data_IF_470902814272
#
_entry.id   IF_470902814272
#
_cell.length_a   1.000
_cell.length_b   1.000
_cell.length_c   1.000
_cell.angle_alpha   90.00
_cell.angle_beta   90.00
_cell.angle_gamma   90.00
#
_symmetry.space_group_name_H-M   'P 1'
#
loop_
_entity.id
_entity.type
_entity.pdbx_description
1 polymer ?
#
# COMPACT_ATOMS: atom_id res chain seq x y z
N UNK A 1 -6.78 17.88 0.93
CA UNK A 1 -6.45 18.10 -0.72
C UNK A 1 -4.65 19.08 -0.16
N UNK A 2 -4.40 19.74 1.15
CA UNK A 2 -3.35 20.03 1.22
C UNK A 2 -2.19 19.79 0.61
N UNK A 3 -1.67 17.96 0.72
CA UNK A 3 -0.83 17.62 0.28
C UNK A 3 -0.55 17.08 -1.03
N UNK A 4 -1.24 17.93 -1.88
CA UNK A 4 -1.68 17.51 -3.34
C UNK A 4 -1.60 18.87 -4.24
N UNK A 5 -1.67 19.96 -3.46
CA UNK A 5 -1.44 21.23 -4.08
C UNK A 5 -0.26 21.37 -5.13
N UNK A 6 -0.55 22.03 -6.07
CA UNK A 6 0.17 22.12 -7.42
C UNK A 6 0.25 20.90 -8.25
N UNK A 7 -0.82 19.85 -7.99
CA UNK A 7 -0.77 18.60 -8.59
C UNK A 7 -1.90 18.76 -9.02
N UNK A 8 -2.02 17.88 -10.69
CA UNK A 8 -3.39 17.87 -11.57
C UNK A 8 -3.76 16.59 -10.70
N UNK A 9 -5.40 16.48 -10.19
CA UNK A 9 -6.09 15.18 -9.65
C UNK A 9 -7.15 14.83 -10.93
N UNK A 10 -6.70 13.55 -11.52
CA UNK A 10 -7.92 13.05 -11.58
C UNK A 10 -8.87 12.96 -10.85
N UNK A 11 -10.25 13.26 -11.64
CA UNK A 11 -11.39 12.93 -10.60
C UNK A 11 -11.70 11.16 -10.55
N UNK A 12 -12.04 10.88 -9.11
CA UNK A 12 -12.34 9.36 -8.85
C UNK A 12 -13.94 8.82 -9.33
N UNK A 13 -13.72 8.06 -9.74
CA UNK A 13 -14.77 7.17 -10.65
C UNK A 13 -16.10 6.45 -8.97
N UNK A 14 -16.96 7.50 -9.21
CA UNK A 14 -18.06 7.07 -8.40
C UNK A 14 -18.58 5.42 -8.51
N UNK A 15 -18.37 4.56 -7.33
CA UNK A 15 -19.17 3.11 -8.01
C UNK A 15 -20.30 3.15 -6.78
N UNK A 16 -21.77 2.41 -7.54
CA UNK A 16 -22.15 2.39 -6.54
C UNK A 16 -22.03 0.54 -5.76
N UNK A 17 -22.39 0.54 -4.93
CA UNK A 17 -22.35 -1.10 -3.91
C UNK A 17 -22.87 -0.83 -3.24
N UNK A 18 -24.11 -1.87 -3.24
CA UNK A 18 -25.09 -1.74 -1.97
C UNK A 18 -25.75 -0.46 -1.21
N UNK A 19 -25.79 0.14 -2.20
CA UNK A 19 -26.01 1.27 -1.66
C UNK A 19 -25.36 2.25 -0.75
N UNK A 20 -24.24 1.75 -1.33
CA UNK A 20 -23.25 3.23 -0.89
C UNK A 20 -22.56 3.77 -1.96
N UNK A 21 -22.03 4.90 -1.95
CA UNK A 21 -20.93 4.99 -3.26
C UNK A 21 -19.49 4.70 -2.57
N UNK A 22 -18.68 4.37 -3.30
CA UNK A 22 -17.70 4.23 -2.99
C UNK A 22 -16.45 5.35 -4.39
N UNK A 23 -15.21 5.51 -4.15
CA UNK A 23 -14.77 6.22 -4.59
C UNK A 23 -13.91 5.53 -5.05
N UNK A 24 -13.29 5.55 -6.84
CA UNK A 24 -12.40 4.34 -7.30
C UNK A 24 -11.29 5.30 -7.85
N UNK A 25 -10.41 4.77 -8.39
CA UNK A 25 -9.15 5.25 -9.33
C UNK A 25 -9.99 5.32 -10.58
N UNK A 26 -9.70 6.21 -11.55
CA UNK A 26 -10.27 6.22 -12.86
C UNK A 26 -8.83 6.01 -13.41
N UNK A 27 -8.25 4.44 -14.13
CA UNK A 27 -7.82 4.05 -14.55
C UNK A 27 -7.95 4.55 -16.47
N UNK A 28 -9.27 4.45 -16.78
CA UNK A 28 -9.49 4.78 -17.98
C UNK A 28 -8.97 6.38 -18.58
N UNK A 29 -9.24 7.47 -17.18
CA UNK A 29 -8.68 8.30 -17.72
C UNK A 29 -7.32 8.55 -17.26
N UNK A 30 -6.47 8.38 -16.18
CA UNK A 30 -5.08 7.80 -16.55
C UNK A 30 -4.48 7.80 -17.49
N UNK A 31 -4.98 5.95 -17.96
CA UNK A 31 -4.19 5.76 -19.45
C UNK A 31 -4.60 6.92 -20.36
N UNK A 32 -5.98 7.55 -20.87
CA UNK A 32 -6.05 8.82 -21.65
C UNK A 32 -5.14 10.03 -21.37
N UNK A 33 -4.98 10.23 -20.60
CA UNK A 33 -4.20 11.53 -19.75
C UNK A 33 -2.65 11.05 -20.11
N UNK A 34 -2.35 10.00 -20.27
CA UNK A 34 -0.72 9.62 -20.12
C UNK A 34 -0.04 10.42 -19.06
N UNK A 35 0.24 10.38 -18.20
CA UNK A 35 1.15 11.11 -17.24
C UNK A 35 2.58 10.48 -17.63
N UNK A 36 3.59 11.38 -17.06
CA UNK A 36 5.05 10.90 -17.19
C UNK A 36 4.93 9.77 -15.82
N UNK A 37 4.50 10.23 -15.02
CA UNK A 37 4.40 9.56 -13.40
C UNK A 37 2.84 9.73 -12.62
N UNK A 38 2.45 8.81 -12.43
CA UNK A 38 0.86 8.95 -11.56
C UNK A 38 1.35 8.50 -10.04
N UNK A 39 0.55 9.07 -9.08
CA UNK A 39 0.43 8.75 -7.32
C UNK A 39 -0.79 7.69 -7.46
N UNK A 40 -0.18 6.76 -6.76
CA UNK A 40 -1.56 5.58 -6.40
C UNK A 40 -1.58 5.04 -5.08
N UNK A 41 -2.28 5.50 -3.96
CA UNK A 41 -2.08 5.37 -2.54
C UNK A 41 -2.68 3.99 -2.29
N UNK A 42 -2.18 3.37 -1.66
CA UNK A 42 -2.71 1.88 -1.68
C UNK A 42 -2.81 0.43 -1.72
N UNK A 43 -1.98 0.38 -2.32
CA UNK A 43 -1.58 -1.02 -3.72
C UNK A 43 -2.13 -2.00 -3.20
N UNK A 44 -2.70 -2.39 -1.89
CA UNK A 44 -2.84 -3.36 -1.63
C UNK A 44 -4.64 -3.71 -1.54
N UNK A 45 -5.39 -2.02 -2.23
CA UNK A 45 -6.46 -1.77 -2.02
C UNK A 45 -7.29 -3.27 -2.97
N UNK A 46 -8.57 -3.63 -2.56
CA UNK A 46 -9.75 -3.97 -3.20
C UNK A 46 -10.11 -2.98 -4.16
N UNK A 47 -10.80 -3.30 -5.33
CA UNK A 47 -11.51 -2.17 -5.81
C UNK A 47 -12.78 -2.35 -6.31
N UNK A 48 -13.55 -1.77 -5.86
CA UNK A 48 -14.97 -1.89 -5.51
C UNK A 48 -15.54 -3.08 -7.06
N UNK A 49 -16.88 -3.71 -6.69
CA UNK A 49 -17.43 -4.37 -7.50
C UNK A 49 -17.43 -4.28 -9.30
N UNK A 50 -17.27 -4.54 -10.00
CA UNK A 50 -17.53 -4.29 -11.27
C UNK A 50 -16.48 -2.88 -11.88
N UNK A 51 -15.24 -3.26 -11.18
CA UNK A 51 -13.75 -2.30 -11.93
C UNK A 51 -13.47 -3.16 -12.53
N UNK A 52 -12.77 -2.84 -13.62
CA UNK A 52 -11.90 -3.56 -14.53
C UNK A 52 -10.93 -4.60 -13.96
N UNK A 53 -10.30 -4.39 -13.10
CA UNK A 53 -9.50 -5.15 -12.10
C UNK A 53 -10.06 -5.24 -10.72
N UNK A 54 -9.76 -6.73 -9.97
CA UNK A 54 -10.11 -6.81 -8.90
C UNK A 54 -9.27 -5.61 -7.76
N UNK A 55 -7.80 -5.74 -8.08
CA UNK A 55 -6.94 -5.34 -7.15
C UNK A 55 -6.45 -3.92 -7.48
N UNK A 56 -5.74 -3.30 -6.94
CA UNK A 56 -5.55 -2.04 -7.28
C UNK A 56 -3.87 -2.11 -7.84
N UNK A 57 -3.32 -3.30 -7.14
CA UNK A 57 -1.68 -3.57 -8.16
C UNK A 57 -2.02 -4.06 -9.84
N UNK A 58 -3.25 -4.79 -9.66
CA UNK A 58 -3.81 -4.93 -11.36
C UNK A 58 -3.64 -3.55 -12.40
N UNK A 59 -4.45 -2.54 -11.10
CA UNK A 59 -4.26 -1.02 -12.08
C UNK A 59 -3.01 -0.80 -12.37
N UNK A 60 -2.13 -0.77 -11.58
CA UNK A 60 -0.52 -0.45 -11.58
C UNK A 60 -0.06 -1.12 -12.69
N UNK A 61 -0.06 -2.20 -12.78
CA UNK A 61 0.60 -3.26 -13.88
C UNK A 61 0.19 -2.87 -14.85
N UNK A 62 -1.06 -2.31 -15.10
CA UNK A 62 -1.83 -1.54 -16.62
C UNK A 62 -1.02 -0.77 -16.69
N UNK A 63 -1.07 0.21 -15.92
CA UNK A 63 -0.42 1.68 -15.89
C UNK A 63 0.55 1.70 -16.33
N UNK A 64 1.59 0.90 -15.74
CA UNK A 64 3.10 0.47 -16.45
C UNK A 64 3.05 -0.13 -17.53
N UNK A 65 2.59 -0.77 -18.20
CA UNK A 65 2.45 -1.51 -19.26
C UNK A 65 2.20 -0.52 -20.48
N UNK A 66 1.39 0.38 -20.42
CA UNK A 66 1.24 1.96 -21.03
C UNK A 66 2.71 2.86 -21.14
N UNK A 67 3.79 2.46 -20.46
CA UNK A 67 4.93 3.56 -19.82
C UNK A 67 4.72 4.48 -19.00
N UNK A 68 4.07 4.20 -17.97
CA UNK A 68 3.50 5.18 -17.28
C UNK A 68 3.88 5.04 -15.88
N UNK A 69 4.98 5.71 -15.53
CA UNK A 69 5.83 5.34 -14.07
C UNK A 69 4.72 5.55 -13.10
N UNK A 70 4.48 4.94 -11.83
CA UNK A 70 3.68 4.53 -10.80
C UNK A 70 4.58 4.82 -9.30
N UNK A 71 4.01 5.89 -8.28
CA UNK A 71 4.47 5.96 -6.94
C UNK A 71 3.43 5.11 -6.21
N UNK A 72 3.49 4.19 -5.15
CA UNK A 72 2.25 3.96 -4.40
C UNK A 72 3.21 3.38 -2.88
N UNK A 73 1.73 3.70 -2.41
CA UNK A 73 2.44 3.07 -0.67
C UNK A 73 1.96 1.51 -0.44
N UNK A 74 2.59 0.99 0.63
CA UNK A 74 1.83 -0.59 1.00
C UNK A 74 2.54 -0.12 2.45
N UNK A 75 1.35 -0.65 3.09
CA UNK A 75 1.85 -1.01 4.58
C UNK A 75 2.31 -2.61 4.75
N UNK A 76 3.53 -3.08 5.28
CA UNK A 76 3.75 -4.39 5.26
C UNK A 76 2.81 -5.15 5.75
N UNK A 77 1.91 -5.23 6.65
CA UNK A 77 1.07 -6.14 6.78
C UNK A 77 0.12 -6.82 5.69
N UNK A 78 0.21 -6.08 4.58
CA UNK A 78 -0.78 -6.27 3.48
C UNK A 78 0.55 -7.23 2.61
N UNK A 79 1.95 -7.61 2.31
CA UNK A 79 2.34 -8.38 2.39
C UNK A 79 1.70 -9.76 1.93
N UNK A 80 1.51 -11.14 1.42
CA UNK A 80 0.65 -11.80 1.13
C UNK A 80 1.78 -12.73 1.89
N UNK A 81 2.69 -13.01 1.70
CA UNK A 81 3.57 -14.19 2.42
C UNK A 81 3.73 -13.67 3.89
N UNK A 82 3.44 -12.78 4.34
CA UNK A 82 3.48 -11.96 5.97
C UNK A 82 2.30 -12.30 6.32
N UNK A 83 1.22 -12.50 6.21
CA UNK A 83 -0.13 -12.94 6.53
C UNK A 83 -0.14 -13.20 7.64
N UNK A 84 0.39 -14.58 7.81
CA UNK A 84 0.11 -15.47 8.90
C UNK A 84 1.07 -15.31 10.21
N UNK A 85 2.21 -14.85 9.75
CA UNK A 85 2.85 -14.02 10.95
C UNK A 85 2.28 -12.31 11.74
N UNK A 86 1.81 -11.57 11.10
CA UNK A 86 1.15 -10.64 10.76
C UNK A 86 -0.47 -10.93 11.89
N UNK A 87 -0.82 -12.29 11.71
CA UNK A 87 -1.81 -12.33 12.19
C UNK A 87 -1.95 -13.09 13.58
N UNK A 88 -0.64 -13.75 14.01
CA UNK A 88 0.05 -14.17 15.25
C UNK A 88 0.30 -13.21 15.89
N UNK A 89 0.99 -12.11 15.30
CA UNK A 89 1.40 -10.76 16.37
C UNK A 89 -0.06 -9.73 16.46
N UNK A 90 -0.96 -9.67 15.49
CA UNK A 90 -1.66 -8.63 16.32
C UNK A 90 -2.95 -9.38 16.31
N UNK A 91 -2.93 -10.62 15.98
CA UNK A 91 -4.79 -11.37 16.51
C UNK A 91 -5.77 -11.38 15.20
N UNK A 92 -5.17 -10.41 14.40
CA UNK A 92 -6.12 -9.32 13.10
C UNK A 92 -5.84 -10.08 11.73
N UNK A 93 -6.38 -11.00 10.89
CA UNK A 93 -6.14 -11.18 9.98
C UNK A 93 -6.29 -10.22 8.62
N UNK A 94 -5.47 -9.81 7.74
CA UNK A 94 -5.33 -8.74 7.02
C UNK A 94 -6.01 -9.81 5.34
N UNK A 95 -6.90 -9.29 4.78
CA UNK A 95 -7.81 -9.59 3.98
C UNK A 95 -7.73 -9.05 2.67
N UNK A 96 -6.79 -7.64 2.69
CA UNK A 96 -6.32 -7.29 1.29
C UNK A 96 -4.63 -7.62 1.52
N UNK A 97 -4.65 -8.33 0.56
CA UNK A 97 -2.81 -8.60 0.51
C UNK A 97 -2.72 -8.40 -1.03
N UNK A 98 -1.19 -8.42 -1.26
CA UNK A 98 -1.08 -7.74 -2.60
C UNK A 98 0.50 -9.32 -2.50
N UNK A 99 0.31 -9.72 -3.66
CA UNK A 99 1.83 -10.77 -3.84
C UNK A 99 3.18 -9.83 -3.65
N UNK A 100 3.98 -11.14 -2.70
CA UNK A 100 5.47 -10.80 -2.77
C UNK A 100 6.18 -10.12 -4.31
N UNK A 101 5.83 -10.82 -5.03
CA UNK A 101 6.15 -10.93 -6.76
C UNK A 101 6.53 -9.39 -7.01
N UNK A 102 4.81 -8.53 -6.59
CA UNK A 102 4.61 -7.32 -7.24
C UNK A 102 5.39 -6.30 -6.47
N UNK A 103 6.09 -6.37 -5.30
CA UNK A 103 7.01 -5.74 -4.47
C UNK A 103 8.95 -6.30 -4.85
N UNK A 104 8.52 -7.77 -5.80
CA UNK A 104 9.86 -7.86 -6.09
C UNK A 104 9.76 -7.03 -7.60
N UNK A 105 9.50 -7.01 -8.39
CA UNK A 105 9.44 -6.04 -9.63
C UNK A 105 9.32 -4.51 -9.14
N UNK A 106 9.02 -4.03 -8.15
CA UNK A 106 9.50 -2.40 -7.98
C UNK A 106 10.83 -2.36 -8.35
N UNK A 107 11.25 -1.24 -9.05
CA UNK A 107 12.31 -0.78 -9.10
C UNK A 107 12.74 0.14 -8.37
N UNK A 108 12.66 0.52 -7.36
CA UNK A 108 12.60 1.28 -5.84
C UNK A 108 11.59 0.65 -4.87
N UNK A 109 12.40 0.61 -3.45
CA UNK A 109 11.72 0.40 -2.47
C UNK A 109 12.12 1.14 -1.34
N UNK A 110 11.54 2.73 -1.22
CA UNK A 110 11.94 3.64 0.12
C UNK A 110 11.04 2.60 1.44
N UNK A 111 11.67 2.69 2.48
CA UNK A 111 10.74 2.80 3.93
C UNK A 111 11.00 4.09 4.54
N UNK A 112 9.58 4.28 4.74
CA UNK A 112 9.07 5.38 5.59
C UNK A 112 8.56 4.79 7.25
N UNK A 113 9.91 4.88 7.79
CA UNK A 113 10.28 4.32 9.19
C UNK A 113 9.22 5.77 10.23
N UNK A 114 8.94 5.26 11.33
CA UNK A 114 8.29 5.74 12.27
C UNK A 114 8.50 5.00 13.76
N UNK A 115 8.81 5.76 15.22
CA UNK A 115 8.83 4.83 16.33
C UNK A 115 7.44 4.17 16.50
N UNK A 116 7.07 3.04 17.23
CA UNK A 116 5.87 2.70 17.70
C UNK A 116 5.42 4.19 18.85
N UNK A 117 6.04 4.67 19.77
CA UNK A 117 5.63 5.88 20.31
C UNK A 117 5.51 6.83 19.78
N UNK A 118 5.58 7.19 18.62
CA UNK A 118 5.07 8.53 17.54
C UNK A 118 4.13 8.25 17.15
N UNK A 119 3.66 6.73 16.37
CA UNK A 119 2.62 6.51 16.14
C UNK A 119 1.45 6.50 16.82
N UNK A 120 2.02 5.73 17.88
CA UNK A 120 0.94 5.72 18.84
C UNK A 120 0.32 7.27 19.41
N UNK A 121 1.43 8.38 19.48
CA UNK A 121 0.98 9.44 19.82
C UNK A 121 0.13 10.29 18.71
N UNK A 122 0.67 9.88 17.44
CA UNK A 122 -0.06 10.78 16.40
C UNK A 122 -1.40 9.95 16.42
N UNK A 123 -1.93 8.93 16.63
CA UNK A 123 -3.02 8.41 16.64
C UNK A 123 -3.89 8.90 18.05
N UNK A 124 -3.58 9.17 19.19
CA UNK A 124 -4.05 9.52 20.27
C UNK A 124 -4.55 11.23 19.99
N UNK A 125 -3.35 12.03 19.13
CA UNK A 125 -3.68 12.98 18.81
C UNK A 125 -4.86 13.20 17.52
N UNK A 126 -5.25 12.10 17.01
CA UNK A 126 -6.21 11.92 16.10
C UNK A 126 -5.56 12.31 14.35
N UNK A 127 -4.64 12.08 14.77
CA UNK A 127 -4.03 12.72 12.97
C UNK A 127 -3.83 11.13 12.33
N UNK A 128 -4.20 10.22 13.17
CA UNK A 128 -4.14 8.41 12.14
C UNK A 128 -5.65 8.64 11.56
N UNK A 129 -6.16 8.58 10.48
CA UNK A 129 -7.12 8.36 9.98
C UNK A 129 -7.68 6.95 10.05
N UNK A 130 -8.74 6.25 10.70
CA UNK A 130 -9.05 4.96 10.25
C UNK A 130 -10.77 5.24 9.86
N UNK A 131 -11.35 4.58 8.54
CA UNK A 131 -12.45 4.01 8.39
C UNK A 131 -13.00 3.23 10.18
N UNK A 132 -14.39 3.86 10.58
CA UNK A 132 -14.73 3.64 11.94
C UNK A 132 -15.27 1.73 12.18
N UNK A 133 -14.13 1.50 11.96
CA UNK A 133 -14.45 0.24 12.24
C UNK A 133 -13.75 -0.78 13.68
N UNK A 134 -14.86 -1.36 14.72
CA UNK A 134 -14.33 -1.00 15.55
C UNK A 134 -13.46 -0.84 16.72
N UNK A 135 -13.39 -0.02 17.11
CA UNK A 135 -12.35 1.17 17.91
C UNK A 135 -11.32 -0.01 18.88
N UNK A 136 -11.67 -1.11 19.36
CA UNK A 136 -11.30 -1.77 19.82
C UNK A 136 -10.14 -3.01 19.49
N UNK A 137 -10.97 -3.22 18.03
CA UNK A 137 -10.03 -4.48 17.02
C UNK A 137 -9.03 -3.01 16.58
N UNK A 138 -8.63 -2.17 16.56
CA UNK A 138 -7.79 -0.83 16.21
C UNK A 138 -6.54 -0.59 17.64
N UNK A 139 -7.40 -0.58 18.79
CA UNK A 139 -6.37 -0.49 19.80
C UNK A 139 -5.78 -1.79 20.43
N UNK A 140 -5.89 -2.85 20.10
CA UNK A 140 -5.20 -3.74 20.39
C UNK A 140 -4.41 -4.10 19.12
N UNK A 141 -4.25 -3.52 17.87
CA UNK A 141 -3.47 -3.45 16.70
C UNK A 141 -2.31 -2.65 17.22
N UNK A 142 -2.49 -1.74 17.37
CA UNK A 142 -1.75 -0.29 17.53
C UNK A 142 -0.96 -0.40 19.25
N UNK A 143 -0.88 -1.56 19.93
CA UNK A 143 -0.44 -1.76 21.02
C UNK A 143 1.45 -1.57 20.53
N UNK A 144 2.41 -1.28 21.23
CA UNK A 144 3.75 -1.17 21.36
C UNK A 144 4.69 -2.15 20.51
N UNK A 145 3.96 -3.39 21.19
CA UNK A 145 4.98 -4.64 20.87
C UNK A 145 4.24 -4.70 19.42
N UNK A 146 3.01 -4.85 19.25
CA UNK A 146 2.37 -5.16 17.75
C UNK A 146 3.39 -4.46 16.36
N UNK A 147 3.52 -2.83 16.70
CA UNK A 147 3.74 -2.19 16.26
C UNK A 147 5.44 -2.07 15.98
N UNK A 148 6.02 -2.44 17.24
CA UNK A 148 7.18 -3.03 17.00
C UNK A 148 7.84 -4.40 16.29
N UNK A 149 7.16 -5.20 16.40
CA UNK A 149 7.34 -6.50 15.50
C UNK A 149 7.07 -5.89 13.69
N UNK A 150 5.54 -5.35 13.68
CA UNK A 150 5.26 -4.57 12.43
C UNK A 150 6.53 -4.12 11.91
N UNK A 151 7.08 -2.97 12.76
CA UNK A 151 8.39 -2.39 11.75
C UNK A 151 9.65 -3.13 11.93
N UNK A 152 9.51 -4.11 12.65
CA UNK A 152 10.78 -4.86 12.34
C UNK A 152 10.76 -5.85 11.45
N UNK A 153 9.44 -6.30 10.37
CA UNK A 153 9.11 -7.01 9.49
C UNK A 153 8.92 -6.06 8.59
N UNK A 154 8.85 -4.96 8.41
CA UNK A 154 9.60 -3.68 7.24
C UNK A 154 10.50 -3.88 6.90
N UNK A 155 11.18 -3.31 8.07
CA UNK A 155 13.00 -3.56 8.01
C UNK A 155 13.56 -4.70 7.37
N UNK A 156 13.21 -5.86 7.85
CA UNK A 156 14.04 -7.46 7.42
C UNK A 156 13.82 -7.49 6.09
N UNK A 157 12.03 -6.95 5.56
CA UNK A 157 11.63 -7.36 3.88
C UNK A 157 12.55 -6.81 3.28
N UNK A 158 12.60 -5.12 3.40
CA UNK A 158 13.12 -4.07 3.04
C UNK A 158 15.03 -4.55 2.65
N UNK A 159 15.15 -5.01 3.97
CA UNK A 159 16.82 -5.25 4.01
C UNK A 159 17.26 -6.67 2.96
N UNK A 160 16.10 -7.47 2.76
CA UNK A 160 15.88 -8.40 1.85
C UNK A 160 15.84 -8.06 0.73
N UNK A 161 15.29 -7.45 -0.25
CA UNK A 161 15.01 -6.34 -1.37
C UNK A 161 16.59 -5.78 -1.64
N UNK A 162 17.01 -5.13 -0.62
CA UNK A 162 18.55 -4.48 -1.12
C UNK A 162 19.66 -5.76 -1.46
N UNK A 163 19.84 -7.18 -0.59
CA UNK A 163 20.62 -7.87 -0.86
C UNK A 163 19.94 -8.46 -2.31
N UNK A 164 18.53 -8.67 -2.97
CA UNK A 164 18.77 -9.46 -4.34
C UNK A 164 18.35 -8.79 -4.94
N UNK A 165 18.64 -6.71 -5.84
CA UNK A 165 19.09 -5.91 -6.21
C UNK A 165 20.83 -6.41 -6.09
N UNK A 166 21.44 -6.17 -5.18
CA UNK A 166 22.81 -6.80 -4.99
C UNK A 166 23.19 -7.73 -6.29
N UNK A 167 22.04 -8.91 -5.78
CA UNK A 167 22.91 -10.24 -6.26
C UNK A 167 22.49 -10.23 -7.65
N UNK A 168 21.22 -9.25 -8.40
CA UNK A 168 21.28 -9.15 -9.64
C UNK A 168 22.25 -8.52 -10.41
N UNK A 169 22.74 -7.12 -9.78
CA UNK A 169 23.67 -6.24 -10.20
C UNK A 169 25.14 -7.07 -10.38
N UNK A 170 25.29 -7.71 -9.68
CA UNK A 170 26.62 -8.97 -9.48
C UNK A 170 26.26 -9.41 -10.75
N UNK A 171 25.76 -10.32 -10.83
CA UNK A 171 24.97 -11.45 -11.86
C UNK A 171 25.45 -10.77 -13.39
N UNK A 172 24.62 -9.56 -13.38
CA UNK A 172 24.39 -8.47 -14.75
C UNK A 172 26.14 -8.17 -15.26
N UNK A 173 27.15 -7.93 -14.16
CA UNK A 173 28.25 -7.94 -14.58
C UNK A 173 29.38 -8.44 -14.15
N UNK A 174 28.83 -9.84 -14.01
CA UNK A 174 30.07 -11.13 -14.30
C UNK A 174 30.00 -11.78 -15.55
#
# INVERSE_FOLDING_TARGET
LALVEGYEVIPRRKVDYKGRILDEMDIDAILARRPALVLVDELAHTNAPGSRHPKRYLDVQEILTHGIDVYTTLNIQHVESLNDVVAQITKVRVRETVPDSIIDQADDVEIIDLTPDDLIKRLEEGKVYFPNTAQRAIENYFSPGNLTALRELALRRTAQRVDDQLLIHMQAHA
#
